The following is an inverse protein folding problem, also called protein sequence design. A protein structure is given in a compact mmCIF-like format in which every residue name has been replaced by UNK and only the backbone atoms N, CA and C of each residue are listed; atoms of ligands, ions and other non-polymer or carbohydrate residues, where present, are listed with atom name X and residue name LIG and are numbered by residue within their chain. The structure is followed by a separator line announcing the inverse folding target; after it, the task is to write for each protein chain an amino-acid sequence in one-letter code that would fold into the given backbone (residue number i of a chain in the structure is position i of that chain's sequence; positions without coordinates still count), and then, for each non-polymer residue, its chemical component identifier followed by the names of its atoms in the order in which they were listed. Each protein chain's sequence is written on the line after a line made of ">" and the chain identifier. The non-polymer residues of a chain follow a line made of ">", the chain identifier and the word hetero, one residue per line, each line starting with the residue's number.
data_IF_100058948866
#
_entry.id   IF_100058948866
#
_cell.length_a   1.000
_cell.length_b   1.000
_cell.length_c   1.000
_cell.angle_alpha   90.00
_cell.angle_beta   90.00
_cell.angle_gamma   90.00
#
_symmetry.space_group_name_H-M   'P 1'
#
loop_
_entity.id
_entity.type
_entity.pdbx_description
1 polymer ?
#
# COMPACT_ATOMS: atom_id res chain seq x y z
N UNK A 1 13.65 -11.37 -4.32
CA UNK A 1 13.57 -10.63 -3.43
C UNK A 1 13.00 -10.57 -1.82
N UNK A 2 13.82 -9.68 -1.14
CA UNK A 2 13.60 -9.26 -0.01
C UNK A 2 12.35 -8.44 0.02
N UNK A 3 11.26 -8.84 0.48
CA UNK A 3 10.25 -7.48 0.31
C UNK A 3 9.80 -7.48 1.96
N UNK A 4 9.29 -6.53 2.27
CA UNK A 4 8.05 -6.42 4.13
C UNK A 4 7.24 -5.94 3.73
N UNK A 5 6.40 -6.28 3.89
CA UNK A 5 4.75 -6.26 3.96
C UNK A 5 4.25 -5.46 5.14
N UNK A 6 3.83 -4.14 5.03
CA UNK A 6 3.21 -3.63 6.22
C UNK A 6 1.43 -3.74 6.02
N UNK A 7 0.74 -3.96 7.15
CA UNK A 7 -0.65 -4.20 6.85
C UNK A 7 -0.79 -5.59 6.45
N UNK A 8 -0.23 -6.75 6.73
CA UNK A 8 -0.27 -7.89 5.59
C UNK A 8 -1.06 -8.72 6.01
N UNK A 9 -1.99 -8.77 6.87
CA UNK A 9 -2.97 -9.17 7.53
C UNK A 9 -4.27 -8.63 7.20
N UNK A 10 -4.72 -7.30 6.71
CA UNK A 10 -5.56 -7.03 5.67
C UNK A 10 -5.63 -7.86 4.30
N UNK A 11 -7.18 -6.95 3.84
CA UNK A 11 -7.42 -7.68 2.44
C UNK A 11 -7.08 -7.62 1.78
N UNK A 12 -5.57 -6.55 1.17
CA UNK A 12 -4.60 -6.73 0.17
C UNK A 12 -3.62 -7.09 0.58
N UNK A 13 -3.20 -6.75 2.00
CA UNK A 13 -2.14 -7.22 2.46
C UNK A 13 -1.66 -8.67 2.73
N UNK A 14 -2.79 -9.35 3.15
CA UNK A 14 -2.93 -11.36 2.75
C UNK A 14 -2.70 -11.55 1.57
N UNK A 15 -2.93 -10.83 0.41
CA UNK A 15 -2.40 -11.17 -0.89
C UNK A 15 -1.15 -11.10 -1.43
N UNK A 16 -0.89 -9.53 -1.18
CA UNK A 16 0.35 -8.85 -1.44
C UNK A 16 1.39 -10.36 -1.24
N UNK A 17 1.15 -10.93 0.06
CA UNK A 17 2.09 -11.75 1.08
C UNK A 17 1.82 -13.19 0.15
N UNK A 18 0.68 -13.79 0.17
CA UNK A 18 0.43 -14.85 -0.97
C UNK A 18 1.09 -14.99 -2.44
N UNK A 19 1.35 -13.93 -2.93
CA UNK A 19 1.19 -13.56 -4.61
C UNK A 19 3.18 -13.76 -4.28
N UNK A 20 3.27 -13.03 -3.71
CA UNK A 20 5.08 -12.73 -3.49
C UNK A 20 5.99 -13.95 -3.30
N UNK A 21 5.28 -14.71 -1.94
CA UNK A 21 5.32 -16.12 -2.01
C UNK A 21 5.80 -17.21 -2.71
N UNK A 22 4.19 -17.46 -3.69
CA UNK A 22 4.16 -18.02 -5.28
C UNK A 22 5.06 -18.02 -5.99
N UNK A 23 5.83 -16.20 -6.07
CA UNK A 23 6.87 -15.90 -7.25
C UNK A 23 8.29 -16.24 -6.26
N UNK A 24 8.73 -16.92 -5.10
CA UNK A 24 9.49 -17.12 -4.64
C UNK A 24 10.15 -15.88 -3.87
N UNK A 25 9.30 -15.15 -3.92
CA UNK A 25 10.18 -13.86 -2.75
C UNK A 25 9.74 -14.60 -1.49
N UNK A 26 11.12 -13.69 -0.56
CA UNK A 26 11.16 -13.97 0.71
C UNK A 26 10.62 -12.57 1.55
N UNK A 27 9.66 -12.88 2.43
CA UNK A 27 8.34 -11.72 2.83
C UNK A 27 8.93 -11.82 3.59
N UNK A 28 8.89 -10.61 4.39
CA UNK A 28 8.49 -10.32 6.11
C UNK A 28 7.22 -9.27 6.14
N UNK A 29 6.29 -10.20 6.76
CA UNK A 29 5.23 -10.33 6.86
C UNK A 29 4.80 -9.21 8.23
N UNK A 30 4.85 -7.82 8.29
CA UNK A 30 4.82 -6.96 9.49
C UNK A 30 3.28 -6.75 9.92
N UNK A 31 2.88 -6.97 11.16
CA UNK A 31 1.92 -6.40 11.99
C UNK A 31 1.24 -6.43 13.41
N UNK A 32 0.47 -6.25 14.11
CA UNK A 32 -0.01 -6.46 15.23
C UNK A 32 -0.49 -7.68 15.61
N UNK A 33 -1.30 -8.53 14.64
CA UNK A 33 -1.93 -9.59 14.57
C UNK A 33 -1.04 -10.61 13.40
N UNK A 34 -0.11 -11.22 13.30
CA UNK A 34 0.59 -11.43 11.74
C UNK A 34 0.44 -12.92 12.00
N UNK A 35 0.36 -13.46 13.27
CA UNK A 35 0.34 -14.73 13.80
C UNK A 35 -0.92 -15.37 12.71
N UNK A 36 -1.93 -14.54 12.81
CA UNK A 36 -3.20 -14.84 11.80
C UNK A 36 -3.25 -16.08 10.33
N UNK A 37 -1.73 -14.93 9.69
CA UNK A 37 -1.23 -15.35 8.48
C UNK A 37 -0.70 -16.72 8.00
N UNK A 38 0.24 -17.26 9.34
CA UNK A 38 0.71 -18.21 9.62
C UNK A 38 -0.54 -19.62 9.62
N UNK A 39 -1.30 -19.86 10.89
CA UNK A 39 -2.83 -19.81 10.78
C UNK A 39 -3.09 -20.45 9.67
N UNK A 40 -2.87 -19.90 8.49
CA UNK A 40 -4.17 -19.44 7.64
C UNK A 40 -3.87 -20.78 6.54
N UNK A 41 -2.79 -21.67 6.53
CA UNK A 41 -2.24 -22.26 5.93
C UNK A 41 -1.28 -22.23 4.89
N UNK A 42 -0.25 -20.84 5.34
CA UNK A 42 0.57 -20.10 4.89
C UNK A 42 1.78 -20.48 5.47
N UNK A 43 2.49 -21.97 5.08
CA UNK A 43 3.23 -22.26 5.75
C UNK A 43 4.39 -22.42 4.30
N UNK A 44 5.14 -21.35 4.54
CA UNK A 44 6.11 -21.14 3.65
C UNK A 44 7.64 -20.72 4.44
N UNK A 45 8.81 -21.43 3.83
CA UNK A 45 10.05 -21.05 4.74
C UNK A 45 10.82 -20.02 4.08
N UNK A 46 10.01 -19.12 3.15
CA UNK A 46 10.36 -17.75 3.06
C UNK A 46 9.42 -16.70 3.24
N UNK A 47 8.34 -17.05 4.51
CA UNK A 47 7.77 -16.29 5.26
C UNK A 47 8.46 -15.68 6.65
N UNK A 48 8.53 -14.57 6.75
CA UNK A 48 9.25 -14.30 7.78
C UNK A 48 8.11 -13.52 8.73
N UNK A 49 7.10 -14.17 9.57
CA UNK A 49 5.87 -13.19 10.76
C UNK A 49 6.94 -12.43 11.51
N UNK A 50 6.46 -11.14 11.60
CA UNK A 50 7.01 -9.95 12.32
C UNK A 50 6.13 -9.40 13.48
N UNK A 51 5.56 -9.59 14.44
CA UNK A 51 4.87 -8.91 15.01
C UNK A 51 5.05 -7.65 15.68
N UNK A 52 4.94 -6.28 15.31
CA UNK A 52 5.11 -5.43 15.95
C UNK A 52 4.09 -4.25 16.22
N UNK A 53 4.48 -2.97 16.03
CA UNK A 53 3.94 -1.85 15.94
C UNK A 53 4.19 -1.03 14.92
N UNK A 54 3.41 -0.71 14.17
CA UNK A 54 3.83 1.04 12.99
C UNK A 54 4.46 2.21 13.48
N UNK A 55 3.89 2.45 14.82
CA UNK A 55 4.43 3.42 15.55
C UNK A 55 5.71 3.62 16.39
N UNK A 56 6.44 2.41 16.54
CA UNK A 56 7.43 2.09 17.19
C UNK A 56 8.34 2.24 16.13
N UNK A 57 9.79 2.91 16.41
CA UNK A 57 10.66 3.11 15.55
C UNK A 57 11.29 2.15 15.32
N UNK A 58 12.37 1.35 16.17
CA UNK A 58 12.35 0.02 16.39
C UNK A 58 12.11 -1.54 15.88
N UNK A 59 10.89 -1.18 16.03
CA UNK A 59 10.02 -2.37 15.22
C UNK A 59 9.97 -2.25 13.89
N UNK A 60 9.86 -1.24 13.24
CA UNK A 60 9.72 -0.64 11.48
C UNK A 60 10.91 -0.85 11.20
N UNK A 61 11.91 0.08 11.80
CA UNK A 61 13.42 -0.42 11.58
C UNK A 61 13.98 -1.86 11.16
N UNK A 62 13.88 -2.81 12.20
CA UNK A 62 14.43 -4.13 12.56
C UNK A 62 13.01 -4.66 10.87
N UNK A 63 12.12 -4.42 10.35
CA UNK A 63 11.21 -4.98 9.88
C UNK A 63 11.96 -4.74 8.52
N UNK A 64 12.21 -3.13 8.30
CA UNK A 64 12.85 -2.70 7.02
C UNK A 64 14.24 -2.82 6.54
N UNK A 65 15.32 -2.82 7.73
CA UNK A 65 16.40 -2.83 7.26
C UNK A 65 17.38 -3.89 6.40
N UNK A 66 16.78 -4.60 5.83
CA UNK A 66 17.29 -6.05 4.98
C UNK A 66 16.40 -5.99 3.85
N UNK A 67 15.17 -5.14 3.52
CA UNK A 67 14.40 -5.25 2.67
C UNK A 67 14.92 -4.69 1.39
N UNK A 68 14.54 -5.53 0.12
CA UNK A 68 15.05 -5.04 -1.03
C UNK A 68 14.09 -3.93 -1.48
N UNK A 69 12.62 -4.15 -1.44
CA UNK A 69 11.40 -3.62 -1.16
C UNK A 69 10.28 -3.57 -0.12
N UNK A 70 9.89 -2.32 -0.07
CA UNK A 70 8.92 -2.04 1.14
C UNK A 70 7.21 -1.85 0.21
N UNK A 71 6.36 -2.74 0.80
CA UNK A 71 5.06 -2.49 0.62
C UNK A 71 3.95 -2.12 1.74
N UNK A 72 3.78 -1.33 1.57
CA UNK A 72 2.31 -0.94 2.67
C UNK A 72 1.05 -0.88 2.35
N UNK A 73 0.26 -1.28 2.68
CA UNK A 73 -0.86 -2.02 2.30
C UNK A 73 -2.06 -1.17 4.12
N UNK A 74 -1.30 0.00 4.62
CA UNK A 74 -1.86 0.02 6.00
C UNK A 74 -3.32 0.44 5.66
N UNK A 75 -4.08 0.14 6.31
CA UNK A 75 -5.53 0.49 7.05
C UNK A 75 -5.75 1.03 8.24
N UNK A 76 -7.12 1.10 8.59
CA UNK A 76 -7.55 1.76 9.67
C UNK A 76 -8.98 2.30 9.29
N UNK A 77 -9.26 2.49 10.68
CA UNK A 77 -10.90 3.50 10.57
C UNK A 77 -10.81 4.61 9.47
N UNK A 78 -11.97 5.01 9.48
CA UNK A 78 -12.58 5.92 8.46
C UNK A 78 -12.84 7.27 9.09
N UNK A 79 -12.64 7.06 10.68
CA UNK A 79 -13.48 8.14 11.38
C UNK A 79 -12.17 9.36 11.57
N UNK A 80 -11.45 9.60 10.91
CA UNK A 80 -9.97 10.41 11.40
C UNK A 80 -9.39 10.13 12.60
N UNK A 81 -9.86 9.52 13.34
CA UNK A 81 -9.00 9.03 14.56
C UNK A 81 -8.05 8.22 14.59
N UNK A 82 -7.88 7.38 13.98
CA UNK A 82 -6.80 6.22 13.47
C UNK A 82 -5.75 6.76 12.49
N UNK A 83 -5.01 7.10 12.87
CA UNK A 83 -3.34 8.08 12.23
C UNK A 83 -2.49 6.92 11.60
N UNK A 84 -2.75 4.96 11.66
CA UNK A 84 -2.10 4.24 11.46
C UNK A 84 -1.39 4.81 9.74
N UNK A 85 -2.65 5.77 9.16
CA UNK A 85 -2.04 5.94 7.65
C UNK A 85 -1.69 6.81 7.36
N UNK A 86 -1.09 7.69 8.35
CA UNK A 86 -0.62 9.00 8.24
C UNK A 86 1.21 8.84 9.18
N UNK A 87 0.54 8.74 10.58
CA UNK A 87 1.60 8.62 11.00
C UNK A 87 2.61 7.20 11.05
N UNK A 88 1.96 6.17 10.74
CA UNK A 88 2.98 4.85 10.45
C UNK A 88 3.48 5.19 9.33
N UNK A 89 3.01 5.96 8.10
CA UNK A 89 3.68 5.63 7.12
C UNK A 89 5.16 6.99 7.46
N UNK A 90 4.66 7.67 8.03
CA UNK A 90 6.01 9.03 8.64
C UNK A 90 6.89 7.84 8.71
N UNK A 91 6.59 7.09 10.06
CA UNK A 91 7.76 5.98 10.65
C UNK A 91 8.01 5.43 9.76
N UNK A 92 7.69 4.63 8.75
CA UNK A 92 8.19 3.73 7.81
C UNK A 92 8.96 4.17 6.54
N UNK A 93 9.33 5.79 6.50
CA UNK A 93 9.25 6.42 5.57
C UNK A 93 11.31 7.19 5.95
N UNK A 94 10.78 7.37 7.07
CA UNK A 94 11.90 8.19 8.24
C UNK A 94 12.79 6.35 8.83
N UNK A 95 12.75 5.55 9.07
CA UNK A 95 13.29 4.40 8.89
C UNK A 95 13.52 3.44 7.66
N UNK A 96 13.21 4.06 6.59
CA UNK A 96 13.84 3.28 5.38
C UNK A 96 14.72 4.44 5.33
N UNK A 97 14.54 5.27 4.83
CA UNK A 97 16.02 6.64 4.88
C UNK A 97 16.87 6.04 5.69
N UNK A 98 16.77 5.84 7.05
CA UNK A 98 17.82 5.11 8.12
C UNK A 98 18.46 4.05 7.32
N UNK A 99 17.72 3.41 7.09
CA UNK A 99 18.48 1.59 6.55
C UNK A 99 18.81 1.54 5.18
N UNK A 100 18.88 2.91 4.28
CA UNK A 100 19.23 2.85 3.17
C UNK A 100 17.89 2.56 2.08
N UNK A 101 17.10 1.77 2.49
CA UNK A 101 16.05 1.16 1.73
C UNK A 101 15.04 2.52 0.69
N UNK A 102 15.46 2.19 -0.31
CA UNK A 102 14.73 2.77 -1.44
C UNK A 102 13.41 2.67 -1.76
N UNK A 103 13.15 1.03 -2.19
CA UNK A 103 11.84 0.94 -3.15
C UNK A 103 11.00 0.70 -2.21
N UNK A 104 9.61 1.74 -1.94
CA UNK A 104 8.53 1.96 -1.23
C UNK A 104 7.42 1.88 -2.35
N UNK A 105 6.31 0.69 -2.31
CA UNK A 105 5.31 1.19 -2.46
C UNK A 105 3.79 0.76 -1.83
N UNK A 106 2.58 1.53 -2.07
CA UNK A 106 1.69 2.11 -1.17
C UNK A 106 0.39 1.91 -1.61
N UNK A 107 -0.69 1.38 -1.15
CA UNK A 107 -2.07 1.16 -1.25
C UNK A 107 -2.92 2.40 -0.32
N UNK A 108 -3.14 3.32 -1.65
CA UNK A 108 -3.38 4.49 -1.11
C UNK A 108 -5.28 4.82 -1.01
N UNK A 109 -5.92 5.75 -1.98
CA UNK A 109 -7.27 6.29 -2.24
C UNK A 109 -7.47 6.72 -3.61
N UNK A 110 -8.21 6.67 -4.69
CA UNK A 110 -8.52 7.33 -5.56
C UNK A 110 -8.73 8.81 -4.97
N UNK A 111 -8.80 9.79 -4.12
CA UNK A 111 -9.40 10.81 -3.49
C UNK A 111 -7.87 11.37 -3.72
N UNK A 112 -6.84 10.76 -3.68
CA UNK A 112 -5.44 11.52 -3.95
C UNK A 112 -4.86 11.51 -5.18
N UNK A 113 -5.89 10.89 -6.34
CA UNK A 113 -5.53 11.72 -8.00
C UNK A 113 -6.20 12.70 -8.17
N UNK A 114 -5.46 13.43 -9.27
CA UNK A 114 -6.12 14.66 -10.02
C UNK A 114 -6.96 14.36 -10.58
N UNK A 115 -7.88 15.63 -11.01
CA UNK A 115 -8.73 15.68 -11.95
C UNK A 115 -8.25 16.96 -12.72
N UNK A 116 -8.98 17.59 -13.46
CA UNK A 116 -9.34 18.56 -13.97
C UNK A 116 -8.96 20.07 -13.88
N UNK A 117 -9.51 20.35 -12.54
CA UNK A 117 -9.58 21.17 -11.56
C UNK A 117 -8.79 21.48 -10.13
N UNK A 118 -8.49 20.05 -9.76
CA UNK A 118 -8.07 19.38 -8.58
C UNK A 118 -6.60 18.94 -8.25
N UNK A 119 -5.69 19.38 -7.58
CA UNK A 119 -4.17 18.36 -7.06
C UNK A 119 -4.91 17.36 -6.73
N UNK A 120 -6.18 16.97 -6.15
CA UNK A 120 -6.45 16.16 -5.06
C UNK A 120 -8.06 15.76 -5.65
N UNK A 121 -8.71 14.83 -6.03
CA UNK A 121 -10.30 14.45 -6.07
C UNK A 121 -10.55 15.00 -5.39
N UNK A 122 -10.27 14.46 -4.01
CA UNK A 122 -11.01 14.83 -2.24
C UNK A 122 -11.36 16.24 -1.85
N UNK A 123 -10.50 17.36 -2.83
CA UNK A 123 -11.10 18.56 -2.57
C UNK A 123 -12.05 19.30 -3.50
N UNK A 124 -12.83 17.98 -4.46
CA UNK A 124 -13.96 18.33 -5.16
C UNK A 124 -15.20 18.63 -4.25
N UNK A 125 -16.03 20.01 -4.66
CA UNK A 125 -16.94 20.08 -3.35
C UNK A 125 -18.07 18.91 -3.13
N UNK A 126 -18.04 17.85 -4.27
CA UNK A 126 -19.41 17.14 -4.23
C UNK A 126 -18.26 15.65 -3.75
N UNK A 127 -16.94 15.71 -3.17
CA UNK A 127 -16.42 14.61 -2.60
C UNK A 127 -17.17 14.10 -1.60
N UNK A 128 -17.44 12.54 -1.46
CA UNK A 128 -18.23 11.92 -0.38
C UNK A 128 -17.62 12.70 1.21
N UNK A 129 -18.26 13.62 2.32
CA UNK A 129 -17.93 13.69 3.18
C UNK A 129 -17.56 12.26 4.47
N UNK A 130 -17.95 11.11 4.19
CA UNK A 130 -17.74 10.18 5.04
C UNK A 130 -16.11 9.88 4.77
N UNK A 131 -15.78 10.01 3.39
CA UNK A 131 -14.27 9.61 2.85
C UNK A 131 -13.53 10.88 3.11
N UNK A 132 -13.42 12.16 3.60
CA UNK A 132 -12.86 13.49 3.94
C UNK A 132 -11.64 13.49 5.31
N UNK A 133 -11.97 12.16 6.19
CA UNK A 133 -11.15 12.13 7.30
C UNK A 133 -9.85 11.45 6.68
N UNK A 134 -10.48 10.17 6.34
CA UNK A 134 -9.94 9.18 5.40
C UNK A 134 -8.60 9.56 4.46
N UNK A 135 -9.16 10.31 3.66
CA UNK A 135 -8.62 10.98 2.52
C UNK A 135 -7.74 12.32 3.31
N UNK A 136 -7.96 12.65 3.94
CA UNK A 136 -6.90 13.81 4.60
C UNK A 136 -5.60 12.69 5.11
N UNK A 137 -5.80 11.56 6.04
CA UNK A 137 -4.80 10.82 6.41
C UNK A 137 -3.96 10.20 4.78
N UNK A 138 -4.29 9.86 3.61
CA UNK A 138 -3.61 9.55 2.59
C UNK A 138 -2.72 10.68 2.36
N UNK A 139 -3.29 12.02 2.48
CA UNK A 139 -2.62 13.29 1.92
C UNK A 139 -1.82 13.45 2.77
N UNK A 140 -1.86 13.35 3.73
CA UNK A 140 -0.79 13.39 4.90
C UNK A 140 0.83 12.30 4.42
N UNK A 141 0.08 11.22 4.57
CA UNK A 141 1.20 10.38 4.14
C UNK A 141 1.61 10.44 2.93
N UNK A 142 1.20 10.76 2.03
CA UNK A 142 1.63 10.97 0.46
C UNK A 142 2.91 12.30 0.55
N UNK A 143 2.05 13.47 1.79
CA UNK A 143 3.52 14.36 2.03
C UNK A 143 4.67 13.97 2.06
N UNK A 144 4.61 12.89 3.25
CA UNK A 144 5.95 12.34 4.12
C UNK A 144 6.73 11.73 2.97
N UNK A 145 5.90 10.62 1.96
CA UNK A 145 6.14 9.75 0.89
C UNK A 145 7.18 10.77 -0.32
N UNK A 146 6.39 11.95 -0.67
CA UNK A 146 7.03 13.36 -1.68
C UNK A 146 8.22 13.72 -1.74
N UNK A 147 8.48 14.27 0.22
CA UNK A 147 9.75 14.70 0.43
C UNK A 147 10.79 13.68 1.17
N UNK A 148 10.30 12.46 0.71
CA UNK A 148 11.36 11.52 1.33
C UNK A 148 12.45 11.03 0.39
N UNK A 149 12.53 11.62 -0.64
CA UNK A 149 14.06 11.12 -1.55
C UNK A 149 13.65 9.35 -2.15
N UNK A 150 12.77 8.53 -1.33
CA UNK A 150 12.62 7.21 -1.87
C UNK A 150 12.49 7.24 -3.46
N UNK A 151 12.49 6.25 -4.06
CA UNK A 151 12.10 6.09 -5.37
C UNK A 151 10.26 5.03 -5.11
N UNK A 152 9.38 5.88 -5.09
CA UNK A 152 7.69 5.35 -4.51
C UNK A 152 6.81 5.49 -5.55
N UNK A 153 5.74 3.97 -5.53
CA UNK A 153 4.97 4.23 -6.42
C UNK A 153 3.41 4.19 -5.33
N UNK A 154 2.71 5.00 -5.94
CA UNK A 154 1.13 5.10 -5.03
C UNK A 154 -0.03 4.05 -5.71
N UNK A 155 -0.29 3.38 -5.16
CA UNK A 155 -1.49 2.93 -6.08
C UNK A 155 -2.47 3.37 -5.15
N UNK A 156 -3.97 4.12 -6.17
CA UNK A 156 -5.06 4.87 -5.61
C UNK A 156 -6.33 4.26 -6.20
N UNK A 157 -6.80 2.79 -5.68
CA UNK A 157 -8.13 2.28 -5.71
C UNK A 157 -8.90 3.17 -5.71
N UNK A 158 -10.26 2.72 -6.41
CA UNK A 158 -11.46 2.97 -6.03
C UNK A 158 -12.21 2.53 -4.87
N UNK A 159 -13.37 1.54 -4.73
CA UNK A 159 -13.73 0.58 -3.47
C UNK A 159 -12.65 -0.51 -3.90
N UNK A 160 -12.33 -1.23 -2.75
CA UNK A 160 -11.33 -2.45 -3.03
C UNK A 160 -12.36 -3.57 -2.33
N UNK A 161 -12.65 -4.49 -3.42
CA UNK A 161 -13.72 -5.87 -3.36
C UNK A 161 -12.87 -6.64 -2.44
N UNK A 162 -13.02 -7.53 -1.53
CA UNK A 162 -12.16 -8.66 -0.84
C UNK A 162 -12.24 -9.74 -1.76
N UNK A 163 -12.01 -9.91 -2.56
CA UNK A 163 -11.98 -11.09 -3.87
C UNK A 163 -10.55 -10.89 -4.60
N UNK A 164 -10.42 -12.40 -4.94
CA UNK A 164 -8.71 -12.72 -5.93
C UNK A 164 -8.85 -11.78 -7.15
N UNK A 165 -7.67 -11.92 -7.50
CA UNK A 165 -6.75 -10.96 -8.88
C UNK A 165 -8.20 -11.88 -10.30
N UNK A 166 -8.71 -10.88 -10.71
CA UNK A 166 -9.19 -11.23 -11.76
C UNK A 166 -8.35 -11.21 -12.85
N UNK A 167 -7.36 -10.70 -13.27
CA UNK A 167 -6.32 -10.16 -13.80
C UNK A 167 -6.69 -9.03 -14.95
N UNK A 168 -7.85 -8.56 -14.74
CA UNK A 168 -8.20 -7.90 -15.83
C UNK A 168 -8.48 -6.06 -14.69
N UNK A 169 -8.03 -5.30 -14.83
CA UNK A 169 -7.77 -4.22 -14.31
C UNK A 169 -6.92 -2.62 -15.55
N UNK A 170 -7.38 -1.68 -15.21
CA UNK A 170 -6.94 -0.87 -16.13
C UNK A 170 -5.85 -0.21 -14.73
N UNK A 171 -5.04 0.94 -15.67
CA UNK A 171 -4.49 1.96 -14.99
C UNK A 171 -3.89 3.30 -15.56
N UNK A 172 -4.10 4.21 -14.45
CA UNK A 172 -3.41 5.92 -15.14
C UNK A 172 -2.82 6.18 -14.48
N UNK A 173 -1.83 7.29 -14.79
CA UNK A 173 -0.67 8.12 -14.21
C UNK A 173 -1.37 9.28 -13.54
N UNK A 174 -1.47 9.46 -11.92
CA UNK A 174 -2.03 11.00 -11.51
C UNK A 174 -3.20 10.89 -11.99
N UNK A 175 -4.03 10.39 -12.66
CA UNK A 175 -5.62 10.17 -12.99
C UNK A 175 -6.55 9.22 -12.59
N UNK A 176 -7.89 8.69 -12.60
CA UNK A 176 -8.55 7.93 -12.76
C UNK A 176 -8.05 7.29 -14.21
N UNK A 177 -8.34 5.94 -14.24
CA UNK A 177 -8.46 5.40 -15.54
C UNK A 177 -9.85 5.82 -16.31
N UNK A 178 -9.91 5.84 -17.36
CA UNK A 178 -11.22 6.03 -18.07
C UNK A 178 -11.21 4.79 -19.73
N UNK A 179 -12.45 4.50 -19.09
CA UNK A 179 -13.78 4.12 -18.37
C UNK A 179 -13.24 4.34 -16.90
N UNK A 180 -13.87 5.05 -15.97
CA UNK A 180 -13.74 4.45 -14.87
C UNK A 180 -14.63 3.54 -14.06
N UNK A 181 -14.29 2.57 -13.80
CA UNK A 181 -15.50 1.91 -12.71
C UNK A 181 -14.82 2.09 -11.26
N UNK A 182 -15.70 1.79 -10.07
CA UNK A 182 -15.99 2.44 -9.10
C UNK A 182 -15.24 1.29 -8.01
N UNK A 183 -14.86 0.20 -8.71
CA UNK A 183 -14.51 -1.24 -7.54
C UNK A 183 -13.02 -1.83 -8.10
N UNK A 184 -11.96 -2.35 -7.73
CA UNK A 184 -11.26 -3.24 -8.10
C UNK A 184 -10.98 -4.57 -7.10
N UNK A 185 -10.69 -5.63 -7.53
CA UNK A 185 -10.60 -6.77 -6.69
C UNK A 185 -8.77 -6.71 -5.43
N UNK A 186 -9.02 -6.80 -4.27
CA UNK A 186 -7.75 -6.88 -3.90
C UNK A 186 -6.59 -7.39 -4.26
N UNK A 187 -7.20 -8.74 -5.07
CA UNK A 187 -5.86 -9.42 -5.51
C UNK A 187 -5.50 -8.91 -6.77
N UNK A 188 -5.88 -7.92 -7.46
CA UNK A 188 -5.63 -7.30 -8.66
C UNK A 188 -4.79 -5.84 -8.29
N UNK A 189 -5.04 -5.44 -6.58
CA UNK A 189 -3.72 -4.50 -6.40
C UNK A 189 -3.09 -5.41 -6.16
N UNK A 190 -2.68 -6.38 -5.65
CA UNK A 190 -1.86 -7.38 -4.86
C UNK A 190 -0.63 -7.43 -6.68
N UNK A 191 -1.51 -7.92 -7.31
CA UNK A 191 -0.68 -8.00 -8.27
C UNK A 191 -0.12 -7.39 -9.26
N UNK A 192 -0.52 -5.83 -9.33
CA UNK A 192 -0.28 -4.18 -9.51
C UNK A 192 1.48 -4.60 -8.69
N UNK A 193 0.73 -4.46 -7.77
CA UNK A 193 1.93 -3.84 -6.99
C UNK A 193 3.25 -4.74 -6.76
N UNK A 194 3.13 -6.42 -7.14
CA UNK A 194 4.00 -7.31 -7.23
C UNK A 194 4.95 -6.94 -8.36
N UNK A 195 3.75 -6.93 -9.65
CA UNK A 195 4.39 -7.26 -10.81
C UNK A 195 5.59 -5.87 -10.71
N UNK A 196 5.42 -4.50 -10.01
CA UNK A 196 5.89 -3.10 -10.06
C UNK A 196 6.85 -3.77 -9.06
N UNK A 197 6.98 -4.60 -8.76
CA UNK A 197 7.82 -5.02 -7.87
C UNK A 197 9.28 -5.71 -8.79
N UNK A 198 8.58 -6.06 -9.37
CA UNK A 198 9.87 -6.75 -10.11
C UNK A 198 10.40 -6.24 -11.90
N UNK A 199 8.86 -5.19 -11.97
CA UNK A 199 9.11 -4.56 -13.59
C UNK A 199 9.32 -3.28 -13.23
N UNK A 200 9.55 -1.85 -12.48
CA UNK A 200 9.07 -0.53 -12.01
C UNK A 200 8.63 0.10 -13.40
N UNK A 201 7.83 0.52 -13.26
CA UNK A 201 6.99 1.32 -14.22
C UNK A 201 6.87 3.07 -14.04
N UNK A 202 6.72 2.60 -12.68
CA UNK A 202 5.74 4.09 -12.10
C UNK A 202 6.74 4.46 -10.92
N UNK A 203 7.94 4.50 -11.53
CA UNK A 203 8.88 5.65 -9.88
C UNK A 203 8.40 6.71 -9.88
N UNK A 204 7.94 7.47 -8.87
CA UNK A 204 7.31 8.35 -8.46
C UNK A 204 6.09 9.19 -8.56
N UNK A 205 5.18 8.16 -8.99
CA UNK A 205 3.45 8.28 -9.48
C UNK A 205 2.86 8.07 -8.62
N UNK A 206 1.71 8.68 -8.62
CA UNK A 206 0.21 8.22 -8.33
C UNK A 206 -0.44 7.30 -9.48
N UNK A 207 -1.11 6.05 -9.12
CA UNK A 207 -1.34 5.20 -9.96
C UNK A 207 -2.95 4.89 -9.91
N UNK A 208 -4.07 5.42 -10.34
CA UNK A 208 -5.18 4.94 -11.01
C UNK A 208 -5.21 3.69 -11.58
N UNK A 209 -6.24 2.93 -10.44
CA UNK A 209 -6.28 1.47 -10.79
C UNK A 209 -8.07 1.23 -10.72
N UNK A 210 -8.45 0.52 -11.54
CA UNK A 210 -9.96 0.00 -11.85
C UNK A 210 -10.11 -1.28 -11.99
N UNK A 211 -11.29 -1.71 -12.62
CA UNK A 211 -11.21 -3.31 -13.00
C UNK A 211 -11.72 -2.86 -14.19
N UNK A 212 -11.65 -3.77 -15.48
CA UNK A 212 -12.43 -3.50 -16.85
C UNK A 212 -13.93 -3.48 -16.91
#
# INVERSE_FOLDING_TARGET
>A
MRITVFGATGQVGKRIVRQALALGHQVTAFGRNVDSLIDADIRNDNLLAVKGYVFDAGDVFNAVKNAEAVISALGGAIDGADKTRSLGMKNIVEQMQQSGVQRLMVVASMGLLKDDEFEFRMNRPNYPKVFQQVGAEHKQAFSYIRHSGLNWTIVCPPEIIDADAAGNYMTAIDYPPSPLKMHINAGDIAAFLIDEVNNPQFYNKRVGICAV
#
